data_IF_905891387890
#
_entry.id   IF_905891387890
#
_cell.length_a   1.000
_cell.length_b   1.000
_cell.length_c   1.000
_cell.angle_alpha   90.00
_cell.angle_beta   90.00
_cell.angle_gamma   90.00
#
_symmetry.space_group_name_H-M   'P 1'
#
loop_
_entity.id
_entity.type
_entity.pdbx_description
1 polymer ?
#
# COMPACT_ATOMS: atom_id res chain seq x y z
N UNK A 1 9.46 2.48 5.86
CA UNK A 1 9.07 1.51 6.77
C UNK A 1 7.80 1.31 6.13
N UNK A 2 7.96 0.00 5.40
CA UNK A 2 6.33 -0.69 4.75
C UNK A 2 5.73 -1.80 5.52
N UNK A 3 5.60 -1.66 6.53
CA UNK A 3 5.57 -3.32 7.32
C UNK A 3 4.71 -2.89 8.25
N UNK A 4 4.41 -2.13 8.67
CA UNK A 4 3.16 -1.60 10.26
C UNK A 4 1.85 -1.85 9.76
N UNK A 5 1.44 -0.88 8.25
CA UNK A 5 0.12 -1.71 7.93
C UNK A 5 0.27 -3.24 7.93
N UNK A 6 1.53 -4.10 7.38
CA UNK A 6 0.64 -5.47 7.35
C UNK A 6 0.59 -6.14 8.31
N UNK A 7 0.78 -5.61 10.12
CA UNK A 7 0.61 -6.47 10.78
C UNK A 7 -1.12 -6.80 10.88
N UNK A 8 -1.46 -5.14 10.46
CA UNK A 8 -2.95 -5.51 11.13
C UNK A 8 -4.14 -5.96 9.44
N UNK A 9 -3.28 -6.18 8.93
CA UNK A 9 -3.88 -6.93 7.09
C UNK A 9 -5.06 -8.00 7.71
N UNK A 10 -4.52 -8.96 8.26
CA UNK A 10 -6.18 -10.07 8.55
C UNK A 10 -7.09 -9.20 9.25
N UNK A 11 -6.67 -8.57 9.95
CA UNK A 11 -7.30 -8.03 11.03
C UNK A 11 -8.41 -6.96 10.16
N UNK A 12 -7.74 -5.73 9.56
CA UNK A 12 -8.59 -5.04 8.61
C UNK A 12 -9.66 -5.95 7.65
N UNK A 13 -9.11 -7.07 7.12
CA UNK A 13 -9.40 -8.03 5.98
C UNK A 13 -10.52 -8.33 6.45
N UNK A 14 -10.53 -9.35 7.71
CA UNK A 14 -11.85 -9.66 8.48
C UNK A 14 -13.03 -8.38 9.02
N UNK A 15 -12.63 -7.37 8.79
CA UNK A 15 -13.14 -6.08 9.22
C UNK A 15 -13.94 -5.71 7.62
N UNK A 16 -13.33 -6.13 6.58
CA UNK A 16 -14.04 -5.75 5.46
C UNK A 16 -14.80 -6.64 4.88
N UNK A 17 -14.63 -7.60 5.27
CA UNK A 17 -15.56 -9.06 4.89
C UNK A 17 -17.21 -9.18 5.05
N UNK A 18 -17.12 -8.13 6.42
CA UNK A 18 -18.44 -7.34 6.83
C UNK A 18 -19.22 -5.96 6.31
N UNK A 19 -18.61 -5.12 5.65
CA UNK A 19 -18.61 -4.03 5.25
C UNK A 19 -20.14 -4.17 4.11
N UNK A 20 -21.05 -3.18 4.28
CA UNK A 20 -21.94 -3.48 3.60
C UNK A 20 -22.29 -2.25 2.15
N UNK A 21 -21.46 -1.38 3.07
CA UNK A 21 -21.49 0.55 2.33
C UNK A 21 -20.24 0.91 2.19
N UNK A 22 -19.23 0.05 0.96
CA UNK A 22 -17.87 -0.32 0.43
C UNK A 22 -17.95 1.02 0.01
N UNK A 23 -18.64 1.81 -1.19
CA UNK A 23 -18.49 2.75 -1.64
C UNK A 23 -18.94 3.95 -0.52
N UNK A 24 -19.54 3.83 0.01
CA UNK A 24 -19.50 5.40 0.80
C UNK A 24 -18.58 5.24 1.42
N UNK A 25 -18.32 4.09 2.39
CA UNK A 25 -16.96 4.08 3.21
C UNK A 25 -15.46 4.64 2.54
N UNK A 26 -15.47 3.91 1.74
CA UNK A 26 -14.28 4.62 0.90
C UNK A 26 -14.31 5.68 0.36
N UNK A 27 -15.38 6.23 0.18
CA UNK A 27 -15.56 8.37 0.00
C UNK A 27 -14.90 8.57 0.91
N UNK A 28 -15.73 7.84 2.74
CA UNK A 28 -15.28 9.19 3.99
C UNK A 28 -14.05 8.79 3.86
N UNK A 29 -13.37 7.66 4.02
CA UNK A 29 -12.00 7.37 4.15
C UNK A 29 -11.31 7.97 3.30
N UNK A 30 -11.34 8.30 2.23
CA UNK A 30 -10.41 9.09 1.56
C UNK A 30 -10.71 10.56 1.80
N UNK A 31 -11.97 11.01 2.29
CA UNK A 31 -12.16 12.37 2.26
C UNK A 31 -10.68 12.80 3.62
N UNK A 32 -11.36 11.52 4.72
CA UNK A 32 -9.79 11.89 6.03
C UNK A 32 -8.67 12.11 5.41
N UNK A 33 -8.18 10.96 4.32
CA UNK A 33 -6.79 11.07 3.63
C UNK A 33 -6.64 12.28 3.54
N UNK A 34 -7.87 12.77 2.30
CA UNK A 34 -7.06 14.42 1.92
C UNK A 34 -7.46 15.48 2.99
N UNK A 35 -7.96 15.45 4.19
CA UNK A 35 -7.67 16.22 5.16
C UNK A 35 -6.58 16.17 6.25
N UNK A 36 -6.53 14.45 6.51
CA UNK A 36 -4.70 14.71 7.43
C UNK A 36 -3.64 15.52 5.83
N UNK A 37 -3.31 15.13 4.63
CA UNK A 37 -2.51 15.88 4.10
C UNK A 37 -2.42 17.28 3.78
N UNK A 38 -3.78 17.94 3.94
CA UNK A 38 -4.46 19.66 4.25
C UNK A 38 -3.70 20.12 5.62
N UNK A 39 -3.96 18.96 6.44
CA UNK A 39 -3.56 19.28 7.68
C UNK A 39 -1.75 19.72 8.29
N UNK A 40 -1.41 18.23 7.65
CA UNK A 40 0.24 18.47 7.51
C UNK A 40 0.90 19.70 6.62
N UNK A 41 -0.07 19.54 5.23
CA UNK A 41 0.64 20.95 5.09
C UNK A 41 0.38 22.34 5.69
N UNK A 42 -0.58 22.67 6.01
CA UNK A 42 -0.79 23.52 6.83
C UNK A 42 0.16 23.88 8.32
N UNK A 43 0.77 22.72 8.50
CA UNK A 43 1.75 22.61 9.95
C UNK A 43 3.11 22.96 9.46
N UNK A 44 3.24 22.76 8.10
CA UNK A 44 4.24 22.69 7.78
C UNK A 44 4.95 24.41 7.65
N UNK A 45 3.47 25.31 7.00
CA UNK A 45 3.56 26.61 6.44
C UNK A 45 3.96 27.16 7.96
N UNK A 46 3.85 26.78 9.16
CA UNK A 46 3.92 27.78 10.93
C UNK A 46 5.29 26.82 11.40
N UNK A 47 5.48 25.71 10.82
CA UNK A 47 7.12 25.21 11.77
C UNK A 47 7.83 24.63 10.96
N UNK A 48 9.02 25.12 11.39
CA UNK A 48 10.41 24.79 10.96
C UNK A 48 10.37 22.96 11.49
N UNK A 49 10.20 22.12 10.43
CA UNK A 49 10.52 20.57 10.77
C UNK A 49 11.07 20.34 11.83
N UNK A 50 10.44 20.41 13.29
CA UNK A 50 11.11 19.53 14.45
C UNK A 50 10.99 18.03 14.51
N UNK A 51 11.54 17.88 15.08
CA UNK A 51 11.67 16.35 15.30
C UNK A 51 10.35 15.48 15.78
N UNK A 52 9.05 16.17 16.32
CA UNK A 52 7.74 16.31 16.84
C UNK A 52 6.91 16.24 15.36
N UNK A 53 6.92 17.30 14.71
CA UNK A 53 6.48 17.25 13.18
C UNK A 53 6.72 16.24 12.36
N UNK A 54 8.03 15.83 12.21
CA UNK A 54 8.69 14.55 11.79
C UNK A 54 7.57 13.55 11.87
N UNK A 55 7.75 13.05 13.87
CA UNK A 55 6.98 11.94 14.17
C UNK A 55 5.36 12.23 13.68
N UNK A 56 4.81 12.95 13.56
CA UNK A 56 3.42 12.92 12.95
C UNK A 56 3.18 13.16 12.22
N UNK A 57 3.95 13.43 11.23
CA UNK A 57 4.01 13.24 9.52
C UNK A 57 4.02 11.52 9.11
N UNK A 58 5.07 10.70 9.96
CA UNK A 58 5.69 9.21 10.27
C UNK A 58 4.03 8.73 10.80
N UNK A 59 3.90 8.96 11.91
CA UNK A 59 1.99 8.68 11.91
C UNK A 59 1.07 8.65 11.39
N UNK A 60 0.73 9.83 10.34
CA UNK A 60 -0.04 10.42 9.60
C UNK A 60 0.11 9.46 8.35
N UNK A 61 1.38 9.04 7.79
CA UNK A 61 1.81 8.12 6.89
C UNK A 61 1.35 6.89 7.25
N UNK A 62 1.51 6.34 8.48
CA UNK A 62 1.16 5.08 8.71
C UNK A 62 -0.25 4.66 8.53
N UNK A 63 -1.13 5.76 8.99
CA UNK A 63 -2.70 5.79 9.26
C UNK A 63 -3.53 5.89 7.74
N UNK A 64 -2.71 6.55 6.81
CA UNK A 64 -3.36 6.78 5.81
C UNK A 64 -2.92 5.68 4.19
N UNK A 65 -1.83 4.96 4.83
CA UNK A 65 -1.55 3.43 4.37
C UNK A 65 -2.07 2.70 4.57
N UNK A 66 -2.25 2.54 5.83
CA UNK A 66 -3.36 1.21 6.70
C UNK A 66 -5.09 2.01 5.97
N UNK A 67 -5.33 3.33 5.82
CA UNK A 67 -6.53 3.92 5.19
C UNK A 67 -6.63 3.00 3.67
N UNK A 68 -5.92 3.11 2.77
CA UNK A 68 -5.51 2.92 1.27
C UNK A 68 -5.48 1.31 1.42
N UNK A 69 -4.82 0.48 2.45
CA UNK A 69 -5.01 -0.89 2.89
C UNK A 69 -6.81 -1.61 3.06
N UNK A 70 -7.29 -0.98 3.99
CA UNK A 70 -8.37 -1.09 4.05
C UNK A 70 -9.79 -0.87 2.53
N UNK A 71 -9.30 0.34 2.05
CA UNK A 71 -10.19 0.76 1.25
C UNK A 71 -10.11 -0.77 0.24
N UNK A 72 -8.75 -0.70 -0.59
CA UNK A 72 -8.22 -1.88 -1.07
C UNK A 72 -8.99 -3.37 -1.08
N UNK A 73 -9.09 -3.84 0.16
CA UNK A 73 -9.51 -4.92 0.37
C UNK A 73 -10.91 -5.13 0.68
N UNK A 74 -11.65 -3.75 0.51
CA UNK A 74 -13.26 -3.81 0.61
C UNK A 74 -13.42 -3.99 -1.08
N UNK A 75 -12.45 -3.90 -1.72
CA UNK A 75 -12.64 -3.87 -3.54
C UNK A 75 -12.73 -5.39 -3.87
N UNK A 76 -11.69 -6.48 -3.35
CA UNK A 76 -10.99 -7.16 -4.01
C UNK A 76 -12.33 -8.28 -4.00
N UNK A 77 -13.37 -8.51 -3.34
CA UNK A 77 -14.30 -9.19 -3.16
C UNK A 77 -15.13 -9.16 -4.72
N UNK A 78 -15.16 -7.68 -5.47
CA UNK A 78 -16.00 -7.65 -6.55
C UNK A 78 -14.83 -7.95 -7.76
N UNK A 79 -13.71 -8.07 -7.72
CA UNK A 79 -12.78 -7.93 -8.83
C UNK A 79 -13.02 -9.62 -8.92
N UNK A 80 -13.11 -10.16 -7.84
CA UNK A 80 -13.56 -12.26 -8.27
C UNK A 80 -15.13 -12.13 -8.73
N UNK A 81 -15.91 -11.44 -8.54
CA UNK A 81 -17.44 -11.90 -8.95
C UNK A 81 -17.46 -11.00 -10.21
N UNK A 82 -17.01 -10.08 -10.85
CA UNK A 82 -16.83 -9.29 -12.06
C UNK A 82 -15.99 -9.70 -12.74
N UNK A 83 -14.65 -10.61 -12.83
CA UNK A 83 -13.79 -11.05 -13.59
C UNK A 83 -13.99 -12.49 -13.81
N UNK A 84 -13.93 -12.84 -15.27
CA UNK A 84 -14.41 -14.08 -15.21
C UNK A 84 -13.25 -15.12 -15.32
N UNK A 85 -12.95 -16.56 -14.96
CA UNK A 85 -12.21 -17.39 -14.29
C UNK A 85 -11.02 -17.14 -14.71
N UNK A 86 -10.72 -17.35 -15.83
CA UNK A 86 -9.54 -17.23 -17.08
C UNK A 86 -8.54 -15.85 -17.32
N UNK A 87 -9.37 -14.93 -17.04
CA UNK A 87 -8.84 -13.84 -17.14
C UNK A 87 -8.29 -13.46 -15.89
N UNK A 88 -9.06 -13.45 -14.28
CA UNK A 88 -8.22 -13.26 -13.18
C UNK A 88 -6.56 -13.00 -12.72
N UNK A 89 -5.97 -14.06 -13.64
CA UNK A 89 -4.62 -13.85 -13.72
C UNK A 89 -3.80 -12.82 -14.11
N UNK A 90 -4.30 -12.62 -15.66
CA UNK A 90 -3.70 -11.26 -15.93
C UNK A 90 -4.38 -10.62 -15.29
N UNK A 91 -5.69 -9.76 -14.89
CA UNK A 91 -6.20 -8.68 -14.34
C UNK A 91 -5.12 -8.77 -12.75
N UNK A 92 -5.27 -9.75 -12.30
CA UNK A 92 -4.42 -9.61 -10.73
C UNK A 92 -2.58 -9.10 -11.12
N UNK A 93 -2.29 -9.48 -12.32
CA UNK A 93 -1.09 -8.93 -12.56
C UNK A 93 -0.77 -7.94 -13.33
N UNK A 94 -2.12 -7.49 -14.20
CA UNK A 94 -1.80 -5.75 -14.31
C UNK A 94 -2.36 -4.50 -13.03
N UNK A 95 -3.09 -4.95 -12.05
CA UNK A 95 -3.22 -4.43 -10.83
C UNK A 95 -2.11 -4.54 -9.93
N UNK A 96 -1.89 -5.55 -9.77
CA UNK A 96 0.25 -5.51 -9.74
C UNK A 96 1.08 -4.70 -10.25
N UNK A 97 1.03 -4.46 -11.13
CA UNK A 97 1.94 -3.42 -12.20
C UNK A 97 1.82 -1.97 -11.81
N UNK A 98 0.16 -1.68 -11.64
CA UNK A 98 -0.42 -0.74 -11.88
C UNK A 98 -0.14 -0.20 -10.75
N UNK A 99 -0.48 -0.78 -9.67
CA UNK A 99 -0.06 -0.28 -8.12
C UNK A 99 1.50 0.17 -8.08
N UNK A 100 2.10 -0.89 -8.76
CA UNK A 100 3.97 -0.79 -8.22
C UNK A 100 4.16 0.51 -8.97
N UNK A 101 3.78 0.87 -10.62
CA UNK A 101 4.02 1.89 -11.25
C UNK A 101 3.64 3.27 -10.59
N UNK A 102 2.21 2.60 -9.69
CA UNK A 102 1.89 4.52 -9.00
C UNK A 102 3.06 4.68 -7.64
N UNK A 103 3.47 3.88 -7.32
CA UNK A 103 4.58 3.72 -6.28
C UNK A 103 5.98 4.41 -6.78
N UNK A 104 6.23 4.02 -8.16
CA UNK A 104 7.70 4.13 -8.64
C UNK A 104 7.26 5.91 -9.32
N UNK A 105 6.15 6.34 -9.92
CA UNK A 105 5.91 8.03 -10.51
C UNK A 105 5.56 8.63 -8.77
N UNK A 106 5.27 8.15 -7.86
CA UNK A 106 5.04 9.06 -6.76
C UNK A 106 6.30 9.29 -6.03
N UNK A 107 7.46 8.42 -6.01
CA UNK A 107 8.87 8.47 -5.66
C UNK A 107 9.66 8.87 -6.22
N UNK A 108 9.27 8.69 -7.50
CA UNK A 108 10.50 9.72 -8.59
C UNK A 108 9.81 11.61 -8.77
N UNK A 109 8.46 11.35 -8.58
CA UNK A 109 8.17 13.06 -8.93
C UNK A 109 8.43 13.77 -6.69
N UNK A 110 8.95 12.63 -6.07
CA UNK A 110 8.58 13.27 -4.78
C UNK A 110 10.11 13.55 -4.86
N UNK A 111 10.67 12.82 -5.24
CA UNK A 111 12.73 12.69 -5.25
C UNK A 111 13.12 14.01 -6.26
N UNK A 112 12.18 14.20 -7.78
CA UNK A 112 13.08 15.69 -8.17
C UNK A 112 12.37 16.55 -7.32
N UNK A 113 10.84 16.82 -7.15
CA UNK A 113 10.48 18.04 -6.09
C UNK A 113 11.62 18.36 -5.11
N UNK A 114 12.18 17.24 -4.28
CA UNK A 114 12.78 17.48 -3.10
C UNK A 114 14.36 18.26 -3.68
N UNK A 115 14.79 17.82 -5.06
CA UNK A 115 16.09 18.35 -5.30
C UNK A 115 16.06 19.78 -6.10
N UNK A 116 14.90 19.97 -6.74
CA UNK A 116 14.52 21.40 -7.09
C UNK A 116 13.91 22.30 -5.99
N UNK A 117 13.32 21.60 -5.16
CA UNK A 117 12.94 22.92 -4.23
C UNK A 117 12.94 21.73 -2.75
N UNK A 118 14.77 21.92 -2.52
CA UNK A 118 14.99 21.63 -1.24
C UNK A 118 13.85 22.63 0.10
N UNK A 119 13.43 21.80 1.13
CA UNK A 119 13.02 23.03 1.82
C UNK A 119 11.06 23.08 1.97
N UNK A 120 10.41 23.07 0.40
CA UNK A 120 9.12 23.41 0.06
C UNK A 120 8.57 21.59 0.75
N UNK A 121 8.24 21.42 1.50
CA UNK A 121 7.81 20.23 2.21
C UNK A 121 6.08 20.30 2.19
N UNK A 122 5.56 21.78 2.14
CA UNK A 122 4.38 22.51 2.59
C UNK A 122 3.32 21.83 0.94
N UNK A 123 4.61 22.01 0.10
CA UNK A 123 4.12 21.38 -1.53
C UNK A 123 3.98 20.25 -1.52
N UNK A 124 4.95 19.60 -1.58
CA UNK A 124 4.61 18.18 -1.01
C UNK A 124 3.69 17.61 -0.51
N UNK A 125 3.16 17.59 0.55
CA UNK A 125 1.93 17.85 1.88
C UNK A 125 1.09 18.03 0.45
N UNK A 126 0.79 19.06 -0.03
CA UNK A 126 -0.11 19.48 -0.26
C UNK A 126 -0.48 18.51 -2.25
N UNK A 127 0.82 18.13 -2.81
CA UNK A 127 0.81 17.29 -3.81
C UNK A 127 -0.06 15.79 -3.52
N UNK A 128 0.27 14.99 -2.09
CA UNK A 128 -0.29 14.17 -1.38
C UNK A 128 -1.90 14.41 -1.03
N UNK A 129 -2.52 15.77 -0.97
CA UNK A 129 -3.62 16.06 -0.93
C UNK A 129 -4.41 15.75 -1.73
N UNK A 130 -3.80 16.28 -3.45
CA UNK A 130 -4.30 16.07 -4.91
C UNK A 130 -4.52 15.30 -5.04
N UNK A 131 -3.13 13.99 -4.89
CA UNK A 131 -3.43 13.11 -5.48
C UNK A 131 -4.43 11.78 -4.48
N UNK A 132 -4.67 12.09 -3.35
CA UNK A 132 -5.93 11.77 -2.74
C UNK A 132 -7.26 12.08 -3.34
N UNK A 133 -7.49 12.95 -3.16
CA UNK A 133 -8.59 13.90 -3.86
C UNK A 133 -8.40 13.91 -5.67
N UNK A 134 -7.58 13.17 -6.07
CA UNK A 134 -8.20 12.73 -7.67
C UNK A 134 -8.91 11.23 -7.59
N UNK A 135 -8.14 10.45 -6.65
CA UNK A 135 -8.65 9.32 -5.79
C UNK A 135 -10.29 9.32 -5.45
N UNK A 136 -10.70 10.39 -5.10
CA UNK A 136 -12.09 10.01 -4.25
C UNK A 136 -12.66 11.11 -6.20
N UNK A 137 -12.26 11.58 -6.64
CA UNK A 137 -13.21 12.09 -7.77
C UNK A 137 -13.31 10.77 -8.22
N UNK A 138 -12.71 9.64 -8.52
CA UNK A 138 -12.67 8.41 -10.01
C UNK A 138 -13.74 7.74 -8.65
N UNK A 139 -13.56 7.86 -7.42
CA UNK A 139 -14.28 6.72 -6.62
C UNK A 139 -15.43 7.12 -6.36
N UNK A 140 -16.25 8.43 -6.84
CA UNK A 140 -17.57 9.02 -7.26
C UNK A 140 -18.14 9.10 -8.25
N UNK A 141 -17.42 8.46 -9.46
CA UNK A 141 -17.46 8.06 -10.68
C UNK A 141 -18.09 6.77 -11.21
N UNK A 142 -17.61 5.72 -10.18
CA UNK A 142 -17.78 4.95 -9.65
C UNK A 142 -19.46 4.39 -9.62
N UNK A 143 -20.08 3.87 -10.54
CA UNK A 143 -21.65 3.95 -9.97
C UNK A 143 -21.73 2.52 -9.89
N UNK A 144 -21.56 1.37 -8.72
CA UNK A 144 -22.01 0.01 -8.27
C UNK A 144 -23.14 -0.63 -7.20
N UNK A 145 -23.50 -0.78 -7.90
CA UNK A 145 -24.46 -1.91 -7.07
C UNK A 145 -23.89 -2.50 -5.70
N UNK A 146 -23.69 -1.60 -4.61
CA UNK A 146 -22.43 -1.81 -3.31
C UNK A 146 -23.85 -3.23 -2.44
N UNK A 147 -24.60 -3.74 -3.11
CA UNK A 147 -25.76 -4.70 -2.64
C UNK A 147 -25.10 -6.14 -2.21
N UNK A 148 -24.18 -6.43 -2.57
CA UNK A 148 -23.07 -8.05 -2.56
C UNK A 148 -23.71 -8.73 -1.28
N UNK A 149 -24.54 -9.34 -1.14
CA UNK A 149 -25.50 -10.30 -0.14
C UNK A 149 -24.14 -11.11 0.45
N UNK A 150 -22.81 -10.47 1.53
CA UNK A 150 -22.00 -10.89 2.50
C UNK A 150 -22.98 -11.10 3.98
N UNK A 151 -22.77 -11.87 4.30
CA UNK A 151 -23.31 -12.37 5.89
C UNK A 151 -23.89 -11.35 6.75
N UNK A 152 -24.94 -11.58 7.02
CA UNK A 152 -25.89 -10.36 8.08
C UNK A 152 -25.13 -9.74 8.46
N UNK A 153 -25.99 -8.39 8.69
CA UNK A 153 -24.88 -7.50 8.88
C UNK A 153 -25.23 -6.93 10.24
N UNK A 154 -25.04 -7.99 11.26
CA UNK A 154 -25.39 -7.81 12.86
C UNK A 154 -24.21 -8.54 13.34
N UNK A 155 -23.42 -9.24 12.90
CA UNK A 155 -22.29 -10.04 13.34
C UNK A 155 -20.84 -8.62 14.15
N UNK A 156 -21.32 -8.36 15.08
CA UNK A 156 -19.96 -7.32 16.01
C UNK A 156 -18.91 -7.87 15.75
N UNK A 157 -17.88 -7.53 15.67
CA UNK A 157 -16.55 -7.80 15.17
C UNK A 157 -16.53 -9.16 16.61
N UNK A 158 -15.72 -10.39 16.79
CA UNK A 158 -15.65 -11.38 17.74
C UNK A 158 -14.52 -11.47 17.61
N UNK A 159 -13.57 -11.42 18.96
CA UNK A 159 -11.95 -11.99 18.79
C UNK A 159 -12.04 -13.46 18.72
N UNK A 160 -13.14 -14.33 19.50
CA UNK A 160 -13.00 -15.57 19.87
C UNK A 160 -13.19 -16.11 17.94
N UNK A 161 -14.09 -15.90 17.49
CA UNK A 161 -14.44 -15.71 16.09
C UNK A 161 -13.03 -15.34 15.19
N UNK A 162 -12.47 -14.85 14.79
CA UNK A 162 -11.09 -14.05 14.57
C UNK A 162 -10.38 -15.44 14.76
N UNK A 163 -9.96 -15.99 15.82
CA UNK A 163 -8.95 -16.84 16.31
C UNK A 163 -8.96 -17.95 15.88
N UNK A 164 -10.62 -18.21 15.57
CA UNK A 164 -10.66 -19.59 15.27
C UNK A 164 -10.96 -19.97 13.73
N UNK A 165 -10.94 -18.68 13.00
CA UNK A 165 -10.76 -18.98 11.30
C UNK A 165 -9.10 -18.74 11.37
N UNK A 166 -8.43 -18.00 11.91
CA UNK A 166 -7.03 -18.24 11.71
C UNK A 166 -6.36 -19.70 12.26
N UNK A 167 -6.94 -19.94 13.28
CA UNK A 167 -6.84 -21.61 13.28
C UNK A 167 -6.81 -22.39 12.39
N UNK A 168 -7.86 -22.60 11.62
CA UNK A 168 -8.57 -23.27 10.62
C UNK A 168 -7.55 -22.77 9.41
N UNK A 169 -7.62 -21.47 9.49
CA UNK A 169 -6.58 -21.33 7.69
C UNK A 169 -4.96 -21.80 8.03
N UNK A 170 -4.67 -21.81 9.50
CA UNK A 170 -3.20 -22.23 9.32
C UNK A 170 -2.94 -24.04 9.26
N UNK A 171 -4.30 -24.62 10.31
CA UNK A 171 -4.32 -25.90 9.59
C UNK A 171 -4.62 -26.61 7.98
N UNK A 172 -5.33 -25.35 7.71
CA UNK A 172 -5.59 -26.11 5.78
C UNK A 172 -4.17 -25.83 5.20
N UNK A 173 -3.05 -24.58 5.47
CA UNK A 173 -2.20 -24.24 5.06
C UNK A 173 -0.99 -24.97 5.35
N UNK A 174 -0.75 -25.98 6.62
CA UNK A 174 -0.23 -27.04 6.89
C UNK A 174 -0.18 -28.41 6.22
N UNK A 175 -1.25 -28.40 6.24
CA UNK A 175 -2.17 -29.36 4.62
C UNK A 175 -1.34 -29.33 3.90
N UNK A 176 -1.22 -28.22 3.23
CA UNK A 176 -1.06 -28.24 1.90
C UNK A 176 0.67 -27.57 1.83
N UNK A 177 1.57 -27.80 2.88
CA UNK A 177 3.16 -27.17 2.38
C UNK A 177 2.96 -25.46 2.45
N UNK A 178 2.14 -25.15 2.10
CA UNK A 178 1.99 -23.62 1.67
C UNK A 178 3.06 -23.28 3.01
N UNK A 179 2.69 -23.38 4.24
CA UNK A 179 3.48 -22.54 5.57
C UNK A 179 4.86 -22.82 5.24
N UNK A 180 5.95 -23.54 4.48
CA UNK A 180 7.07 -23.93 3.99
C UNK A 180 7.47 -22.47 2.89
N UNK A 181 6.63 -22.46 1.80
CA UNK A 181 6.77 -21.04 0.92
C UNK A 181 6.37 -19.41 1.44
N UNK A 182 5.40 -19.68 2.40
CA UNK A 182 5.56 -18.30 3.14
C UNK A 182 6.24 -18.07 4.30
N UNK A 183 7.04 -19.38 4.58
CA UNK A 183 8.47 -18.70 5.22
C UNK A 183 9.36 -18.71 4.53
N UNK A 184 9.91 -19.19 3.50
CA UNK A 184 10.74 -18.73 2.37
C UNK A 184 10.55 -17.56 1.98
N UNK A 185 9.45 -16.42 1.77
CA UNK A 185 9.17 -15.68 1.32
C UNK A 185 9.55 -14.54 2.52
N UNK A 186 9.04 -14.77 4.12
CA UNK A 186 9.43 -14.12 4.89
C UNK A 186 10.81 -14.12 5.31
N UNK A 187 11.52 -14.91 5.05
CA UNK A 187 12.96 -14.74 5.17
C UNK A 187 13.58 -13.97 4.26
N UNK A 188 13.09 -14.19 2.79
CA UNK A 188 13.44 -13.65 1.51
C UNK A 188 12.95 -11.76 1.97
N UNK A 189 12.10 -11.81 2.48
CA UNK A 189 11.67 -10.24 2.48
C UNK A 189 12.31 -9.46 3.68
N UNK A 190 12.68 -10.18 4.80
CA UNK A 190 13.49 -9.91 6.12
C UNK A 190 14.75 -9.76 5.74
N UNK A 191 15.60 -10.47 4.94
CA UNK A 191 17.24 -10.17 4.20
C UNK A 191 16.64 -8.66 3.54
N UNK A 192 16.07 -8.93 2.67
CA UNK A 192 15.68 -7.74 1.85
C UNK A 192 15.73 -6.37 2.40
N UNK A 193 14.94 -6.45 3.83
CA UNK A 193 14.45 -5.19 4.99
C UNK A 193 15.63 -4.49 5.10
N UNK A 194 16.78 -6.00 5.34
CA UNK A 194 18.18 -5.84 6.25
C UNK A 194 18.98 -5.15 5.25
N UNK A 195 18.85 -5.72 4.31
CA UNK A 195 19.76 -5.25 3.21
C UNK A 195 19.75 -3.51 2.30
N UNK A 196 18.21 -3.33 2.86
CA UNK A 196 18.23 -1.98 2.62
C UNK A 196 18.10 -0.78 3.74
N UNK A 197 18.17 -1.66 4.99
CA UNK A 197 18.76 -1.03 6.12
C UNK A 197 20.30 -0.46 6.00
N UNK A 198 21.04 -1.23 5.62
CA UNK A 198 22.68 -1.75 5.78
C UNK A 198 23.12 -0.37 4.65
N UNK A 199 22.06 -0.58 3.54
CA UNK A 199 22.28 0.51 2.51
C UNK A 199 22.14 1.77 2.61
N UNK A 200 21.23 2.09 3.60
CA UNK A 200 20.71 3.25 4.00
C UNK A 200 21.25 4.06 4.83
N UNK A 201 22.12 3.47 5.51
CA UNK A 201 23.06 4.17 6.60
C UNK A 201 24.73 3.88 5.72
N UNK A 202 24.94 3.01 5.13
CA UNK A 202 25.97 3.15 3.99
C UNK A 202 26.10 4.85 3.17
N UNK A 203 24.89 4.69 2.45
CA UNK A 203 24.76 5.61 1.89
C UNK A 203 24.39 7.38 3.03
N UNK A 204 24.06 7.49 4.32
CA UNK A 204 24.18 8.19 4.72
C UNK A 204 25.88 8.42 5.21
N UNK A 205 26.51 7.78 5.61
CA UNK A 205 27.87 7.54 6.08
C UNK A 205 28.62 7.94 5.08
N UNK A 206 28.51 7.93 3.78
CA UNK A 206 28.91 7.56 2.37
C UNK A 206 28.35 8.34 1.21
N UNK A 207 29.10 9.86 0.86
CA UNK A 207 28.39 10.75 0.16
C UNK A 207 28.17 9.80 -1.74
N UNK A 208 29.66 9.19 -2.07
CA UNK A 208 29.85 8.87 -3.16
C UNK A 208 28.84 7.18 -3.65
N UNK A 209 28.36 6.77 -2.45
CA UNK A 209 27.43 5.63 -3.00
C UNK A 209 25.94 6.18 -3.30
N UNK A 210 25.91 7.63 -3.57
CA UNK A 210 24.92 8.19 -3.69
C UNK A 210 24.85 8.79 -5.42
N UNK A 211 23.99 8.81 -6.23
CA UNK A 211 23.35 9.19 -7.53
C UNK A 211 22.80 10.44 -6.95
N UNK A 212 23.50 11.46 -7.52
CA UNK A 212 23.06 13.02 -6.72
C UNK A 212 22.56 13.09 -5.15
N UNK A 213 21.16 13.33 -5.01
CA UNK A 213 20.82 13.30 -3.64
C UNK A 213 20.47 11.72 -3.31
N UNK A 214 20.10 12.04 -1.78
CA UNK A 214 20.00 10.93 -0.84
C UNK A 214 18.54 10.00 -1.99
N UNK A 215 17.61 10.61 -2.01
CA UNK A 215 15.86 10.96 -2.89
C UNK A 215 16.04 10.41 -4.02
N UNK A 216 17.00 10.55 -4.60
CA UNK A 216 16.96 10.36 -6.24
C UNK A 216 17.61 9.16 -6.27
N UNK A 217 18.36 8.84 -5.44
CA UNK A 217 19.33 7.21 -5.56
C UNK A 217 18.21 6.27 -4.76
N UNK A 218 17.46 6.92 -3.76
CA UNK A 218 16.11 5.43 -3.57
C UNK A 218 15.12 5.69 -4.95
N UNK A 219 14.89 6.52 -5.35
CA UNK A 219 13.99 6.66 -6.77
C UNK A 219 14.40 5.80 -7.70
N UNK A 220 16.05 5.94 -7.62
CA UNK A 220 16.54 5.04 -8.90
C UNK A 220 16.19 3.41 -8.64
N UNK A 221 16.84 3.29 -7.46
CA UNK A 221 16.73 1.84 -7.11
C UNK A 221 15.27 1.23 -7.09
N UNK A 222 13.89 1.96 -6.67
CA UNK A 222 12.57 1.79 -6.67
C UNK A 222 12.30 1.18 -8.37
N UNK A 223 12.71 2.25 -9.02
CA UNK A 223 12.44 2.11 -10.38
C UNK A 223 12.99 0.64 -11.04
N UNK A 224 14.58 0.13 -10.69
CA UNK A 224 15.35 -0.79 -11.09
C UNK A 224 14.09 -2.26 -10.17
N UNK A 225 13.48 -1.62 -9.33
CA UNK A 225 12.91 -2.96 -8.73
C UNK A 225 11.83 -3.41 -9.39
N UNK A 226 11.12 -2.20 -10.15
CA UNK A 226 10.01 -2.30 -10.84
C UNK A 226 9.90 -2.80 -12.00
N UNK A 227 10.87 -2.25 -12.77
CA UNK A 227 11.61 -3.07 -14.16
C UNK A 227 11.26 -4.70 -13.63
N UNK A 228 12.36 -5.24 -12.42
CA UNK A 228 12.32 -6.56 -11.91
C UNK A 228 11.01 -6.68 -11.75
N UNK A 229 10.03 -6.25 -11.22
CA UNK A 229 8.44 -6.59 -10.92
C UNK A 229 7.70 -6.73 -12.89
N UNK A 230 8.46 -5.72 -13.39
CA UNK A 230 7.53 -6.10 -14.85
C UNK A 230 8.09 -7.19 -14.93
N UNK A 231 9.37 -7.49 -15.06
CA UNK A 231 9.69 -9.02 -15.92
C UNK A 231 9.39 -10.40 -15.23
N UNK A 232 9.18 -10.36 -14.30
CA UNK A 232 8.97 -11.33 -13.10
C UNK A 232 7.27 -11.68 -13.22
N UNK A 233 6.11 -10.84 -14.12
CA UNK A 233 5.43 -10.47 -14.05
C UNK A 233 4.75 -10.85 -15.74
N UNK A 234 5.52 -10.69 -16.75
CA UNK A 234 5.79 -11.27 -18.20
C UNK A 234 6.56 -12.39 -17.88
N UNK A 235 7.32 -13.03 -17.11
CA UNK A 235 7.53 -14.32 -16.88
C UNK A 235 6.62 -15.05 -16.38
N UNK A 236 6.24 -14.73 -15.65
CA UNK A 236 4.59 -15.49 -14.83
C UNK A 236 3.80 -15.85 -15.94
N UNK A 237 3.08 -14.74 -16.94
CA UNK A 237 2.46 -15.07 -17.68
C UNK A 237 3.20 -15.99 -19.32
N UNK A 238 4.25 -16.09 -19.47
CA UNK A 238 4.74 -16.99 -20.41
C UNK A 238 5.18 -18.74 -20.03
N UNK A 239 5.77 -19.24 -18.76
CA UNK A 239 6.20 -20.09 -18.42
C UNK A 239 5.31 -21.03 -17.92
N UNK A 240 4.08 -20.86 -17.19
CA UNK A 240 2.97 -21.36 -17.18
C UNK A 240 1.79 -21.34 -17.51
N UNK A 241 1.74 -21.64 -18.99
CA UNK A 241 0.88 -21.69 -20.24
C UNK A 241 1.21 -22.90 -20.87
N UNK A 242 2.56 -23.55 -20.01
CA UNK A 242 2.86 -25.00 -20.84
C UNK A 242 2.49 -26.25 -19.76
#
# INVERSE_FOLDING_TARGET
>A
MENLPGFFDPVLAYLTDRETRRLKKATLLNWIQVGIYFVIAFLMLQYQMPLALFIVILLANVVSDSIDGYISNMFIPFSKTWIDHSERRVISALDIVLFSLSIVLGQLLGAAWLTLYPDQFFCLSLLNALTFALGLFFLRKIKFDDTVKTLTAEARFSIKDFFQKMKLAYGHMRERHLLQMIWLLAIGKATYASFLLLLNVAMVSTSNLRFGSYAQTLAIWQSISFVGLILGAFLRISWLEK
#
